data_IF_373157291574
#
_entry.id   IF_373157291574
#
_cell.length_a   1.000
_cell.length_b   1.000
_cell.length_c   1.000
_cell.angle_alpha   90.00
_cell.angle_beta   90.00
_cell.angle_gamma   90.00
#
_symmetry.space_group_name_H-M   'P 1'
#
loop_
_entity.id
_entity.type
_entity.pdbx_description
1 polymer ?
#
# COMPACT_ATOMS: atom_id res chain seq x y z
N UNK A 1 4.32 -4.60 -10.02
CA UNK A 1 3.29 -4.16 -8.80
C UNK A 1 3.68 -5.10 -7.74
N UNK A 2 3.53 -4.69 -6.38
CA UNK A 2 4.02 -5.62 -4.86
C UNK A 2 1.82 -6.07 -4.76
N UNK A 3 2.03 -7.47 -4.84
CA UNK A 3 0.84 -7.84 -4.75
C UNK A 3 0.89 -9.30 -4.08
N UNK A 4 -0.10 -9.42 -2.93
CA UNK A 4 -0.22 -10.87 -2.21
C UNK A 4 -0.03 -12.40 -3.35
N UNK A 5 0.51 -12.82 -3.03
CA UNK A 5 0.62 -14.50 -4.06
C UNK A 5 -1.03 -14.97 -3.74
N UNK A 6 -1.04 -15.18 -2.44
CA UNK A 6 -2.07 -15.96 -2.00
C UNK A 6 -3.07 -15.23 -1.28
N UNK A 7 -4.29 -14.86 -1.09
CA UNK A 7 -5.18 -15.03 0.06
C UNK A 7 -5.62 -15.76 1.03
N UNK A 8 -5.99 -15.85 1.68
CA UNK A 8 -7.24 -16.94 2.54
C UNK A 8 -8.68 -16.16 1.98
N UNK A 9 -9.29 -14.68 2.13
CA UNK A 9 -10.39 -14.18 1.82
C UNK A 9 -9.95 -12.32 0.79
N UNK A 10 -10.60 -13.28 -0.43
CA UNK A 10 -9.89 -12.15 -1.70
C UNK A 10 -11.31 -11.13 -1.34
N UNK A 11 -12.20 -10.90 -0.52
CA UNK A 11 -12.65 -9.69 -0.24
C UNK A 11 -13.10 -8.90 0.72
N UNK A 12 -12.55 -8.27 1.51
CA UNK A 12 -11.97 -7.94 2.96
C UNK A 12 -13.05 -6.35 3.43
N UNK A 13 -13.39 -6.20 4.50
CA UNK A 13 -13.62 -5.11 5.16
C UNK A 13 -12.81 -3.85 4.64
N UNK A 14 -13.53 -2.29 4.75
CA UNK A 14 -12.82 -1.33 4.44
C UNK A 14 -11.90 -1.31 5.92
N UNK A 15 -12.10 -1.70 7.10
CA UNK A 15 -11.37 -1.35 8.21
C UNK A 15 -11.72 0.31 8.44
N UNK A 16 -11.30 0.87 9.84
CA UNK A 16 -11.41 1.90 9.91
C UNK A 16 -9.51 2.50 10.52
N UNK A 17 -9.11 3.44 10.09
CA UNK A 17 -8.01 3.93 10.31
C UNK A 17 -7.85 5.26 11.28
N UNK A 18 -7.61 4.65 13.10
CA UNK A 18 -7.65 5.38 13.96
C UNK A 18 -6.29 5.05 14.85
N UNK A 19 -5.84 6.05 15.55
CA UNK A 19 -5.03 6.13 16.47
C UNK A 19 -4.02 6.51 15.61
N UNK A 20 -2.74 5.98 16.49
CA UNK A 20 -1.04 6.55 15.94
C UNK A 20 0.06 4.83 15.94
N UNK A 21 0.87 4.71 15.04
CA UNK A 21 1.64 3.52 14.78
C UNK A 21 2.21 3.30 16.21
N UNK A 22 2.22 2.26 16.28
CA UNK A 22 3.01 1.46 18.07
C UNK A 22 4.21 0.70 17.35
N UNK A 23 4.10 0.33 16.71
CA UNK A 23 5.12 -0.32 15.88
C UNK A 23 5.79 0.02 14.65
N UNK A 24 6.61 -0.28 13.89
CA UNK A 24 7.33 0.32 12.13
C UNK A 24 8.02 1.52 12.51
N UNK A 25 7.16 1.89 13.16
CA UNK A 25 7.91 3.98 13.25
C UNK A 25 9.16 4.47 13.88
N UNK A 26 10.33 3.02 13.60
CA UNK A 26 11.79 3.62 14.11
C UNK A 26 12.18 3.31 12.64
N UNK A 27 13.39 3.94 12.44
CA UNK A 27 14.26 3.19 11.60
C UNK A 27 15.04 2.56 12.28
N UNK A 28 15.22 1.16 11.37
CA UNK A 28 15.41 -0.38 11.44
C UNK A 28 17.30 -0.33 10.79
N UNK A 29 16.73 0.49 9.75
CA UNK A 29 18.08 -0.12 8.70
C UNK A 29 18.17 1.35 7.60
N UNK A 30 19.79 1.15 7.49
CA UNK A 30 19.95 2.63 7.21
C UNK A 30 19.86 3.29 8.06
N UNK A 31 20.54 4.68 7.56
CA UNK A 31 20.55 6.35 8.65
C UNK A 31 19.42 6.80 8.33
N UNK A 32 18.89 7.17 7.29
CA UNK A 32 17.48 8.04 6.62
C UNK A 32 16.30 7.10 6.70
N UNK A 33 15.01 7.66 7.09
CA UNK A 33 14.04 7.34 6.95
C UNK A 33 12.53 8.52 6.67
N UNK A 34 11.73 7.91 5.87
CA UNK A 34 10.41 8.56 5.57
C UNK A 34 9.46 8.45 6.81
N UNK A 35 8.70 8.98 7.45
CA UNK A 35 7.84 8.61 8.18
C UNK A 35 6.23 9.27 7.80
N UNK A 36 5.26 9.04 7.85
CA UNK A 36 4.32 9.53 7.59
C UNK A 36 3.36 10.35 8.85
N UNK A 37 3.21 11.40 8.87
CA UNK A 37 2.20 12.01 9.60
C UNK A 37 0.60 11.93 9.70
N UNK A 38 0.61 11.73 8.99
CA UNK A 38 -1.49 11.38 8.62
C UNK A 38 -1.44 9.66 8.20
N UNK A 39 -2.91 9.61 8.37
CA UNK A 39 -3.46 7.65 8.20
C UNK A 39 -3.55 8.21 6.98
N UNK A 40 -3.23 7.50 5.92
CA UNK A 40 -3.85 7.39 4.46
C UNK A 40 -3.53 5.63 4.20
N UNK A 41 -4.78 5.48 2.60
CA UNK A 41 -4.51 4.28 1.84
C UNK A 41 -3.31 4.52 0.98
N UNK A 42 -2.07 3.53 1.16
CA UNK A 42 -1.39 3.78 0.12
C UNK A 42 -1.04 2.50 -1.24
N UNK A 43 -1.03 3.02 -2.30
CA UNK A 43 -1.47 2.07 -3.17
C UNK A 43 -0.10 1.12 -3.29
N UNK A 44 -0.11 0.12 -4.08
CA UNK A 44 1.05 -0.71 -4.89
C UNK A 44 1.72 0.33 -6.02
N UNK A 45 0.91 1.15 -6.63
CA UNK A 45 1.50 2.32 -7.26
C UNK A 45 2.22 3.13 -6.87
N UNK A 46 1.48 4.17 -5.83
CA UNK A 46 1.91 4.93 -5.09
C UNK A 46 3.43 4.44 -4.65
N UNK A 47 3.87 3.29 -4.11
CA UNK A 47 4.80 2.49 -3.52
C UNK A 47 6.16 2.59 -4.74
N UNK A 48 5.88 2.27 -5.76
CA UNK A 48 6.49 1.51 -6.92
C UNK A 48 7.23 3.39 -7.50
N UNK A 49 6.57 4.00 -7.83
CA UNK A 49 6.82 5.08 -7.99
C UNK A 49 7.16 6.27 -7.13
N UNK A 50 7.60 6.04 -5.80
CA UNK A 50 8.18 6.70 -5.15
C UNK A 50 9.41 5.85 -4.88
N UNK A 51 9.76 4.86 -5.20
CA UNK A 51 10.90 3.80 -5.15
C UNK A 51 11.89 4.23 -6.48
N UNK A 52 10.61 4.29 -7.76
CA UNK A 52 11.38 4.89 -8.61
C UNK A 52 12.17 6.49 -8.55
N UNK A 53 11.24 7.31 -8.13
CA UNK A 53 11.98 8.15 -8.31
C UNK A 53 12.63 8.29 -7.05
N UNK A 54 12.83 7.95 -6.07
CA UNK A 54 14.22 7.76 -4.99
C UNK A 54 15.81 7.14 -5.52
N UNK A 55 15.30 6.00 -6.24
CA UNK A 55 16.39 5.65 -6.75
C UNK A 55 16.96 6.14 -7.95
N UNK A 56 16.29 6.44 -9.06
CA UNK A 56 16.46 7.40 -9.96
C UNK A 56 17.77 8.63 -9.42
N UNK A 57 17.27 9.20 -8.51
CA UNK A 57 17.61 10.68 -7.61
C UNK A 57 19.08 10.00 -7.40
N UNK A 58 19.29 8.91 -6.83
CA UNK A 58 20.55 8.39 -5.86
C UNK A 58 21.25 7.90 -7.46
N UNK A 59 20.83 7.18 -8.24
CA UNK A 59 21.87 6.77 -9.68
C UNK A 59 21.86 5.26 -8.84
N UNK A 60 23.78 5.34 -8.81
CA UNK A 60 24.08 3.99 -8.57
C UNK A 60 24.44 3.80 -7.05
N UNK A 61 24.37 4.98 -6.50
CA UNK A 61 24.89 4.75 -5.21
C UNK A 61 23.78 4.78 -4.39
N UNK A 62 23.63 4.29 -3.24
CA UNK A 62 23.01 4.02 -1.84
C UNK A 62 21.77 2.49 -2.09
N UNK A 63 21.43 2.28 -0.90
CA UNK A 63 19.98 1.18 -0.96
C UNK A 63 19.47 1.71 0.03
N UNK A 64 18.27 1.60 -0.89
CA UNK A 64 16.30 1.89 -0.70
C UNK A 64 16.32 0.55 0.00
N UNK A 65 15.21 0.92 1.14
CA UNK A 65 14.12 -0.29 1.95
C UNK A 65 12.84 0.16 2.10
N UNK A 66 12.02 -0.38 1.43
CA UNK A 66 10.68 -0.32 1.58
C UNK A 66 10.07 -1.21 2.71
N UNK A 67 9.64 -0.61 3.72
CA UNK A 67 8.93 -0.92 5.07
C UNK A 67 7.67 -1.62 5.24
N UNK A 68 6.49 -1.29 4.16
CA UNK A 68 5.48 -0.98 3.74
C UNK A 68 5.08 -2.21 2.54
N UNK A 69 3.77 -2.96 2.77
CA UNK A 69 4.00 -3.98 1.46
C UNK A 69 1.96 -3.73 1.65
N UNK A 70 1.63 -3.92 0.51
CA UNK A 70 0.02 -3.53 0.23
C UNK A 70 -0.85 -5.13 0.42
N UNK A 71 -0.86 -5.17 1.26
CA UNK A 71 -1.86 -7.17 1.59
C UNK A 71 -3.55 -6.74 1.53
N UNK A 72 -4.09 -5.62 1.35
CA UNK A 72 -5.33 -5.49 1.47
C UNK A 72 -5.86 -5.11 0.28
N UNK A 73 -6.99 -6.02 -0.22
CA UNK A 73 -7.77 -6.18 -1.03
C UNK A 73 -9.04 -5.15 -1.34
N UNK A 74 -8.93 -4.05 -2.44
CA UNK A 74 -9.78 -2.84 -2.20
C UNK A 74 -10.54 -3.50 -3.52
N UNK A 75 -12.47 -3.61 -3.06
CA UNK A 75 -12.60 -3.73 -4.56
C UNK A 75 -14.05 -3.02 -5.18
N UNK A 76 -14.03 -3.10 -6.46
CA UNK A 76 -14.64 -1.89 -7.24
C UNK A 76 -15.91 -2.73 -8.03
N UNK A 77 -16.99 -1.85 -8.23
CA UNK A 77 -17.69 -2.28 -8.98
C UNK A 77 -17.68 -1.99 -10.28
N UNK A 78 -18.27 -2.44 -11.44
CA UNK A 78 -17.86 -1.61 -13.10
C UNK A 78 -19.02 -0.61 -12.74
N UNK A 79 -18.05 0.33 -13.75
CA UNK A 79 -18.87 1.30 -14.31
C UNK A 79 -20.27 1.03 -15.29
N UNK A 80 -21.23 2.19 -14.68
CA UNK A 80 -22.66 1.54 -15.30
C UNK A 80 -23.39 0.17 -15.01
N UNK A 81 -23.22 0.24 -13.54
CA UNK A 81 -24.05 -0.85 -12.78
C UNK A 81 -24.55 -0.40 -11.55
N UNK A 82 -25.76 -0.66 -11.84
CA UNK A 82 -26.60 -0.35 -10.57
C UNK A 82 -26.47 -0.82 -9.24
N UNK A 83 -26.55 -0.54 -7.81
CA UNK A 83 -26.54 -0.82 -6.36
C UNK A 83 -27.19 -2.54 -6.74
N UNK A 84 -26.78 -3.12 -5.10
CA UNK A 84 -27.08 -4.29 -5.38
C UNK A 84 -26.65 -5.58 -5.96
N UNK A 85 -26.59 -6.76 -6.14
CA UNK A 85 -26.04 -8.03 -6.53
C UNK A 85 -24.76 -8.40 -6.14
N UNK A 86 -24.22 -7.91 -4.84
CA UNK A 86 -23.85 -8.20 -3.98
C UNK A 86 -22.11 -7.39 -4.34
N UNK A 87 -20.75 -7.78 -3.71
CA UNK A 87 -19.61 -7.24 -3.94
C UNK A 87 -18.81 -7.29 -5.40
N UNK A 88 -18.48 -6.46 -5.25
CA UNK A 88 -17.61 -6.14 -6.49
C UNK A 88 -16.31 -7.22 -6.73
N UNK A 89 -15.11 -6.91 -7.43
CA UNK A 89 -13.98 -7.62 -7.56
C UNK A 89 -12.95 -6.60 -7.31
N UNK A 90 -11.77 -7.80 -6.79
CA UNK A 90 -10.85 -7.11 -6.50
C UNK A 90 -10.09 -5.90 -7.24
N UNK A 91 -9.96 -5.04 -7.64
CA UNK A 91 -8.83 -4.25 -8.34
C UNK A 91 -8.05 -3.32 -7.66
N UNK A 92 -7.68 -3.03 -7.20
CA UNK A 92 -6.32 -3.41 -6.41
C UNK A 92 -6.01 -3.13 -5.01
N UNK A 93 -4.24 -3.12 -4.62
CA UNK A 93 -4.08 -3.66 -3.22
C UNK A 93 -3.51 -1.88 -2.37
N UNK A 94 -3.74 -2.30 -1.42
CA UNK A 94 -3.80 -0.85 -0.26
C UNK A 94 -3.01 -1.77 1.22
#
# INVERSE_FOLDING_TARGET
MLLPKRVKHRKQHRGRMTGVATRGNKVTYGEYGLATTEPAWITAAQIEAARIAMTRYTKRGGKVWIKIFPDKPITARPADTRMGKGKGNVDYWV
#
